data_IF_565034241295
#
_entry.id   IF_565034241295
#
_cell.length_a   1.000
_cell.length_b   1.000
_cell.length_c   1.000
_cell.angle_alpha   90.00
_cell.angle_beta   90.00
_cell.angle_gamma   90.00
#
_symmetry.space_group_name_H-M   'P 1'
#
loop_
_entity.id
_entity.type
_entity.pdbx_description
1 polymer ?
#
# COMPACT_ATOMS: atom_id res chain seq x y z
N UNK A 1 24.01 -51.28 4.44
CA UNK A 1 23.80 -50.44 5.37
C UNK A 1 23.81 -48.50 4.92
N UNK A 2 25.17 -48.33 4.82
CA UNK A 2 24.87 -46.35 4.03
C UNK A 2 23.51 -46.73 2.98
N UNK A 3 23.43 -47.28 2.19
CA UNK A 3 22.05 -46.60 0.92
C UNK A 3 20.75 -46.55 1.22
N UNK A 4 20.88 -47.46 2.53
CA UNK A 4 19.49 -47.52 3.18
C UNK A 4 19.05 -46.37 4.48
N UNK A 5 20.35 -45.91 5.05
CA UNK A 5 20.48 -44.26 5.55
C UNK A 5 19.99 -43.22 5.13
N UNK A 6 21.30 -43.34 3.32
CA UNK A 6 20.45 -42.33 3.03
C UNK A 6 19.47 -42.22 2.33
N UNK A 7 19.15 -43.43 1.82
CA UNK A 7 17.16 -43.48 1.28
C UNK A 7 16.54 -42.73 2.74
N UNK A 8 16.41 -43.13 4.39
CA UNK A 8 15.98 -42.90 4.77
C UNK A 8 15.96 -41.63 5.51
N UNK A 9 17.32 -40.84 4.80
CA UNK A 9 17.19 -39.39 5.21
C UNK A 9 16.63 -38.53 4.18
N UNK A 10 16.47 -38.84 3.61
CA UNK A 10 16.20 -38.05 2.07
C UNK A 10 14.19 -38.06 2.28
N UNK A 11 14.16 -39.24 2.43
CA UNK A 11 12.48 -39.57 2.96
C UNK A 11 12.33 -38.58 4.15
N UNK A 12 13.03 -38.22 5.35
CA UNK A 12 12.61 -37.50 6.08
C UNK A 12 13.02 -36.06 5.95
N UNK A 13 13.42 -35.78 4.67
CA UNK A 13 14.10 -34.19 4.52
C UNK A 13 12.82 -34.18 3.27
N UNK A 14 12.47 -34.77 2.44
CA UNK A 14 11.19 -34.88 1.83
C UNK A 14 10.03 -34.57 2.63
N UNK A 15 9.81 -35.19 3.65
CA UNK A 15 8.53 -35.24 4.59
C UNK A 15 8.70 -33.75 5.41
N UNK A 16 9.95 -33.03 5.71
CA UNK A 16 10.07 -31.91 6.39
C UNK A 16 9.80 -31.00 5.70
N UNK A 17 10.08 -31.13 4.10
CA UNK A 17 9.71 -29.84 3.01
C UNK A 17 8.15 -29.88 3.17
N UNK A 18 7.61 -31.14 2.92
CA UNK A 18 6.14 -31.39 2.71
C UNK A 18 5.38 -30.83 3.84
N UNK A 19 6.04 -30.78 4.97
CA UNK A 19 5.84 -30.15 6.31
C UNK A 19 5.31 -28.85 6.30
N UNK A 20 6.64 -28.27 6.00
CA UNK A 20 6.70 -26.66 5.71
C UNK A 20 5.85 -25.84 4.62
N UNK A 21 6.43 -26.65 3.64
CA UNK A 21 5.24 -26.44 2.43
C UNK A 21 3.54 -26.40 2.91
N UNK A 22 3.18 -27.44 3.23
CA UNK A 22 2.04 -27.25 3.95
C UNK A 22 1.05 -25.90 4.90
N UNK A 23 2.64 -25.79 6.08
CA UNK A 23 2.36 -24.50 6.98
C UNK A 23 2.46 -23.56 6.58
N UNK A 24 3.54 -23.50 5.14
CA UNK A 24 3.09 -22.11 4.44
C UNK A 24 1.73 -21.70 3.72
N UNK A 25 1.58 -22.88 2.88
CA UNK A 25 0.23 -22.76 2.61
C UNK A 25 -1.02 -22.46 2.83
N UNK A 26 -1.27 -23.06 4.58
CA UNK A 26 -2.57 -22.82 5.26
C UNK A 26 -2.04 -21.70 6.21
N UNK A 27 -0.97 -21.36 6.70
CA UNK A 27 -0.84 -20.18 6.97
C UNK A 27 -0.94 -18.32 6.15
N UNK A 28 -0.85 -19.00 4.82
CA UNK A 28 -1.32 -17.92 3.44
C UNK A 28 -2.45 -17.66 2.71
N UNK A 29 -3.24 -18.85 3.70
CA UNK A 29 -4.72 -19.00 3.03
C UNK A 29 -5.71 -17.37 3.97
N UNK A 30 -6.39 -16.82 2.98
CA UNK A 30 -6.94 -15.42 3.33
C UNK A 30 -6.52 -14.72 3.97
N UNK A 31 -5.24 -14.47 3.47
CA UNK A 31 -4.37 -13.21 3.56
C UNK A 31 -4.19 -12.40 2.71
N UNK A 32 -3.99 -10.92 2.88
CA UNK A 32 -3.55 -10.60 1.74
C UNK A 32 -2.44 -9.38 2.08
N UNK A 33 -0.80 -8.99 1.31
CA UNK A 33 -0.04 -8.35 1.30
C UNK A 33 -0.58 -6.86 0.72
N UNK A 34 -0.43 -5.55 1.98
CA UNK A 34 -1.32 -4.61 1.67
C UNK A 34 0.40 -3.85 1.58
N UNK A 35 0.56 -3.67 0.47
CA UNK A 35 2.04 -2.54 0.03
C UNK A 35 2.24 -1.42 0.31
N UNK A 36 2.77 -0.82 0.84
CA UNK A 36 2.75 0.69 1.24
C UNK A 36 4.15 1.63 0.51
N UNK A 37 3.80 2.15 -0.22
CA UNK A 37 4.77 3.02 -1.38
C UNK A 37 4.84 4.63 -0.82
N UNK A 38 5.91 5.52 -1.51
CA UNK A 38 5.32 6.77 -1.13
C UNK A 38 5.78 7.64 -2.33
N UNK A 39 6.75 7.83 -2.25
CA UNK A 39 7.63 8.20 -4.24
C UNK A 39 8.74 7.57 -4.82
N UNK A 40 8.99 8.00 -5.61
CA UNK A 40 9.47 7.34 -6.67
C UNK A 40 10.39 8.17 -7.02
N UNK A 41 11.68 7.83 -7.61
CA UNK A 41 12.96 8.92 -7.98
C UNK A 41 13.55 7.79 -8.83
N UNK A 42 14.77 8.64 -9.76
CA UNK A 42 15.80 7.59 -10.20
C UNK A 42 16.81 8.27 -9.58
N UNK A 43 18.17 7.37 -9.65
CA UNK A 43 19.49 7.61 -8.97
C UNK A 43 19.59 8.59 -9.05
N UNK A 44 19.68 9.06 -10.03
CA UNK A 44 20.38 11.10 -10.18
C UNK A 44 19.57 12.02 -9.98
N UNK A 45 17.95 11.84 -9.86
CA UNK A 45 16.84 12.59 -9.28
C UNK A 45 17.20 12.54 -7.93
N UNK A 46 17.52 11.42 -7.49
CA UNK A 46 17.36 11.21 -5.39
C UNK A 46 18.73 11.87 -5.45
N UNK A 47 19.63 11.88 -5.75
CA UNK A 47 21.03 12.38 -5.44
C UNK A 47 20.79 13.92 -4.84
N UNK A 48 19.88 14.46 -5.32
CA UNK A 48 19.36 15.96 -5.75
C UNK A 48 19.03 16.23 -3.68
N UNK A 49 18.11 14.77 -3.07
CA UNK A 49 17.71 15.14 -2.16
C UNK A 49 17.75 13.65 -1.24
N UNK A 50 19.35 14.03 -0.29
CA UNK A 50 20.18 13.19 0.70
C UNK A 50 19.07 12.97 1.76
N UNK A 51 18.21 13.75 2.29
CA UNK A 51 17.89 13.90 3.77
C UNK A 51 16.30 12.80 3.33
N UNK A 52 16.32 12.55 2.16
CA UNK A 52 14.71 11.99 1.66
C UNK A 52 14.60 10.69 1.36
N UNK A 53 15.69 9.69 2.34
CA UNK A 53 15.78 8.35 1.47
C UNK A 53 15.20 7.49 2.11
N UNK A 54 14.48 7.22 2.96
CA UNK A 54 13.28 6.00 3.67
C UNK A 54 12.66 5.86 2.69
N UNK A 55 11.74 7.11 1.96
CA UNK A 55 10.62 6.95 1.12
C UNK A 55 10.48 7.01 -0.15
N UNK A 56 11.44 7.31 -0.74
CA UNK A 56 11.83 7.14 -2.33
C UNK A 56 12.38 5.82 -2.68
N UNK A 57 11.54 4.97 -3.41
CA UNK A 57 11.84 3.73 -3.94
C UNK A 57 12.75 4.26 -5.59
N UNK A 58 13.88 3.48 -5.88
CA UNK A 58 14.43 3.76 -7.12
C UNK A 58 12.77 2.86 -8.30
N UNK A 59 13.15 4.18 -9.13
CA UNK A 59 12.34 3.43 -10.20
C UNK A 59 12.38 1.94 -10.92
N UNK A 60 13.48 1.67 -11.27
CA UNK A 60 13.53 0.63 -11.55
C UNK A 60 13.57 -0.47 -10.37
N UNK A 61 13.85 -0.42 -8.98
CA UNK A 61 13.48 -1.20 -8.02
C UNK A 61 12.18 -1.66 -8.20
N UNK A 62 11.48 -0.48 -8.15
CA UNK A 62 9.70 -0.55 -8.40
C UNK A 62 9.27 -1.39 -9.49
N UNK A 63 10.08 -1.56 -10.64
CA UNK A 63 9.37 -1.97 -11.64
C UNK A 63 10.32 -3.32 -12.19
N UNK A 64 11.31 -4.01 -10.94
CA UNK A 64 11.58 -5.43 -10.97
C UNK A 64 10.01 -5.84 -9.75
N UNK A 65 9.88 -5.10 -9.16
CA UNK A 65 9.24 -5.39 -7.98
C UNK A 65 7.31 -6.36 -9.16
N UNK A 66 7.30 -5.00 -9.69
CA UNK A 66 6.05 -5.14 -10.45
C UNK A 66 6.72 -6.64 -11.74
N UNK A 67 7.94 -6.87 -12.21
CA UNK A 67 8.31 -7.93 -12.82
C UNK A 67 7.85 -9.23 -11.67
N UNK A 68 8.18 -9.37 -10.55
CA UNK A 68 8.55 -10.37 -9.91
C UNK A 68 7.08 -10.31 -9.19
N UNK A 69 5.82 -9.82 -9.15
CA UNK A 69 4.32 -9.93 -8.93
C UNK A 69 3.74 -10.47 -10.17
N UNK A 70 4.15 -10.10 -11.48
CA UNK A 70 3.93 -10.60 -12.75
C UNK A 70 4.36 -11.96 -13.21
N UNK A 71 5.32 -12.47 -12.55
CA UNK A 71 6.46 -13.83 -12.86
C UNK A 71 5.43 -14.72 -11.96
N UNK A 72 5.20 -14.47 -10.68
CA UNK A 72 4.81 -15.17 -9.71
C UNK A 72 3.23 -15.29 -9.91
N UNK A 73 2.27 -14.56 -10.63
CA UNK A 73 1.08 -14.41 -10.50
C UNK A 73 0.26 -14.27 -9.76
N UNK A 74 0.66 -13.14 -9.21
CA UNK A 74 0.06 -12.29 -8.25
C UNK A 74 -1.09 -11.92 -8.58
N UNK A 75 -2.39 -11.34 -8.21
CA UNK A 75 -3.10 -10.81 -8.57
C UNK A 75 -2.93 -9.67 -7.50
N UNK A 76 -3.00 -7.92 -8.36
CA UNK A 76 -3.24 -7.03 -7.57
C UNK A 76 -4.97 -6.26 -7.28
N UNK A 77 -5.15 -6.07 -6.58
CA UNK A 77 -6.68 -6.47 -5.93
C UNK A 77 -6.93 -4.25 -6.62
N UNK A 78 -8.14 -4.06 -6.88
CA UNK A 78 -8.58 -2.79 -6.52
C UNK A 78 -8.92 -2.44 -5.19
N UNK A 79 -9.46 -1.39 -4.54
CA UNK A 79 -9.82 -1.33 -3.36
C UNK A 79 -11.11 -1.76 -2.89
N UNK A 80 -11.88 -1.87 -3.55
CA UNK A 80 -13.56 -2.35 -3.39
C UNK A 80 -13.18 -4.34 -3.68
N UNK A 81 -12.50 -4.70 -4.13
CA UNK A 81 -12.35 -6.31 -4.14
C UNK A 81 -11.68 -6.44 -2.87
N UNK A 82 -10.85 -5.44 -2.20
CA UNK A 82 -10.09 -5.90 -1.08
C UNK A 82 -11.35 -5.58 -0.16
N UNK A 83 -12.29 -4.72 0.01
CA UNK A 83 -13.51 -4.50 0.65
C UNK A 83 -14.43 -5.43 0.45
N UNK A 84 -14.62 -5.82 -0.32
CA UNK A 84 -15.38 -7.15 -0.55
C UNK A 84 -15.45 -8.30 -0.42
N UNK A 85 -13.61 -8.28 0.02
CA UNK A 85 -13.20 -9.73 0.18
C UNK A 85 -13.06 -9.71 1.74
N UNK A 86 -12.67 -8.12 2.49
CA UNK A 86 -13.21 -8.18 4.31
C UNK A 86 -14.49 -8.39 4.57
N UNK A 87 -15.58 -7.94 3.72
CA UNK A 87 -16.88 -8.36 4.08
C UNK A 87 -17.10 -9.80 3.91
N UNK A 88 -16.55 -10.53 3.31
CA UNK A 88 -16.29 -11.96 3.22
C UNK A 88 -17.33 -12.10 1.76
N UNK A 89 -17.50 -11.29 1.08
CA UNK A 89 -18.29 -11.34 -0.14
C UNK A 89 -17.72 -11.96 -1.34
N UNK A 90 -16.85 -11.94 -1.55
CA UNK A 90 -15.60 -12.65 -2.44
C UNK A 90 -14.22 -13.78 -1.76
N UNK A 91 -13.92 -14.57 -2.46
CA UNK A 91 -13.16 -15.24 -2.17
C UNK A 91 -11.69 -14.93 -3.04
N UNK A 92 -10.51 -14.60 -2.87
CA UNK A 92 -9.35 -14.04 -3.42
C UNK A 92 -8.62 -15.40 -3.58
N UNK A 93 -7.82 -15.19 -4.41
CA UNK A 93 -6.92 -16.00 -5.03
C UNK A 93 -5.57 -16.04 -3.83
N UNK A 94 -5.16 -17.12 -3.37
CA UNK A 94 -3.86 -17.10 -2.71
C UNK A 94 -3.04 -15.65 -2.50
N UNK A 95 -2.29 -15.46 -3.67
CA UNK A 95 -1.15 -14.70 -4.45
C UNK A 95 -2.01 -13.35 -4.83
N UNK A 96 -2.61 -12.66 -4.08
CA UNK A 96 -3.23 -11.46 -3.68
C UNK A 96 -2.41 -10.08 -2.93
N UNK A 97 -2.14 -9.23 -3.79
CA UNK A 97 -1.82 -8.48 -3.35
C UNK A 97 -2.53 -6.83 -3.52
N UNK A 98 -2.72 -6.10 -2.34
CA UNK A 98 -3.13 -4.65 -2.51
C UNK A 98 -2.19 -3.88 -2.55
N UNK A 99 -1.34 -2.42 -3.61
CA UNK A 99 -0.50 -2.21 -3.74
C UNK A 99 -1.33 -0.37 -3.35
N UNK A 100 -1.02 0.23 -2.22
CA UNK A 100 -1.16 1.60 -2.03
C UNK A 100 0.11 2.55 -1.88
N UNK A 101 -0.06 3.44 -2.62
CA UNK A 101 0.89 4.55 -2.19
C UNK A 101 0.33 5.97 -1.62
N UNK A 102 1.08 6.06 -0.54
CA UNK A 102 0.59 7.51 0.43
C UNK A 102 0.68 9.07 -0.65
N UNK A 103 0.24 10.19 0.56
CA UNK A 103 0.86 11.33 -0.16
C UNK A 103 0.19 11.87 -1.22
N UNK A 104 0.44 11.19 -2.34
CA UNK A 104 -0.12 11.58 -3.96
C UNK A 104 1.06 12.60 -4.52
N UNK A 105 2.28 12.09 -4.38
CA UNK A 105 3.43 12.61 -5.07
C UNK A 105 3.26 12.59 -6.62
N UNK A 106 3.74 13.70 -7.17
CA UNK A 106 3.54 13.63 -8.58
C UNK A 106 4.37 12.72 -9.57
N UNK A 107 5.76 12.29 -8.93
CA UNK A 107 6.37 10.90 -9.21
C UNK A 107 5.84 10.13 -9.47
N UNK A 108 4.16 9.92 -8.86
CA UNK A 108 3.51 8.47 -9.08
C UNK A 108 2.70 8.50 -10.48
N UNK A 109 2.32 9.76 -10.72
CA UNK A 109 1.70 10.10 -11.86
C UNK A 109 2.99 9.90 -13.21
N UNK A 110 3.76 10.22 -13.19
CA UNK A 110 5.05 10.33 -14.07
C UNK A 110 5.56 9.10 -14.05
N UNK A 111 6.00 7.90 -12.67
CA UNK A 111 7.19 6.98 -13.12
C UNK A 111 5.81 5.15 -12.87
N UNK A 112 4.71 5.69 -11.54
CA UNK A 112 4.21 4.62 -11.68
C UNK A 112 3.08 4.09 -12.09
N UNK A 113 2.28 5.42 -12.28
CA UNK A 113 1.13 4.57 -13.66
C UNK A 113 1.27 4.26 -14.85
N UNK A 114 2.12 4.30 -15.88
CA UNK A 114 2.61 4.12 -17.07
C UNK A 114 3.27 2.36 -16.44
N UNK A 115 4.25 2.46 -15.53
CA UNK A 115 4.59 0.91 -15.17
C UNK A 115 3.48 0.30 -14.57
N UNK A 116 2.37 0.55 -13.77
CA UNK A 116 0.86 0.05 -13.48
C UNK A 116 0.28 -0.86 -14.80
N UNK A 117 0.17 0.30 -15.35
CA UNK A 117 -0.66 0.22 -16.62
C UNK A 117 0.30 -1.23 -17.85
N UNK A 118 1.70 -0.83 -17.71
CA UNK A 118 2.38 -1.58 -18.52
C UNK A 118 2.42 -2.84 -18.19
N UNK A 119 2.26 -3.79 -16.57
CA UNK A 119 1.88 -4.68 -16.00
C UNK A 119 0.60 -5.18 -15.81
N UNK A 120 -0.06 -4.64 -16.48
CA UNK A 120 -2.02 -4.57 -16.00
C UNK A 120 -1.67 -4.70 -14.77
N UNK A 121 -1.60 -4.01 -13.58
CA UNK A 121 -2.01 -3.98 -12.46
C UNK A 121 -2.58 -2.37 -11.91
N UNK A 122 -3.56 -2.88 -10.33
CA UNK A 122 -3.79 -1.95 -9.99
C UNK A 122 -3.25 -1.36 -8.56
N UNK A 123 -3.56 -0.07 -8.70
CA UNK A 123 -3.45 0.10 -6.78
C UNK A 123 -4.28 1.66 -6.84
N UNK A 124 -3.93 1.85 -5.46
CA UNK A 124 -5.11 2.67 -4.94
C UNK A 124 -3.55 3.78 -4.54
N UNK A 125 -4.11 5.29 -4.59
CA UNK A 125 -3.18 6.41 -3.86
C UNK A 125 -4.25 7.40 -2.78
N UNK A 126 -3.71 7.12 -1.97
CA UNK A 126 -3.71 7.86 -0.62
C UNK A 126 -3.23 9.38 -0.71
N UNK A 127 -4.46 10.65 -1.18
CA UNK A 127 -4.07 11.65 -1.43
C UNK A 127 -4.38 12.39 -0.21
N UNK A 128 -2.83 13.42 -0.14
CA UNK A 128 -2.99 14.33 1.23
C UNK A 128 -4.03 16.06 0.10
N UNK A 129 -5.33 15.93 0.74
CA UNK A 129 -6.21 17.02 -0.07
C UNK A 129 -6.06 18.10 -0.12
N UNK A 130 -5.32 19.21 0.74
CA UNK A 130 -4.38 20.35 0.93
C UNK A 130 -3.10 20.24 0.42
N UNK A 131 -2.40 19.23 -0.13
CA UNK A 131 -1.17 19.61 -0.89
C UNK A 131 -1.88 19.32 -2.68
N UNK A 132 -2.64 18.48 -3.15
CA UNK A 132 -3.22 18.65 -4.23
C UNK A 132 -4.24 19.84 -4.21
N UNK A 133 -4.72 20.17 -3.86
CA UNK A 133 -5.49 21.74 -3.70
C UNK A 133 -4.44 22.72 -4.41
N UNK A 134 -3.60 22.91 -3.51
CA UNK A 134 -2.56 23.64 -3.73
C UNK A 134 -1.52 23.51 -4.72
N UNK A 135 -1.69 22.29 -5.37
CA UNK A 135 -0.02 22.07 -6.37
C UNK A 135 -0.99 22.67 -7.61
N UNK A 136 0.14 23.12 -8.00
CA UNK A 136 0.42 23.92 -10.02
C UNK A 136 0.89 23.18 -10.65
N UNK A 137 2.59 22.47 -10.17
CA UNK A 137 3.13 22.06 -11.53
C UNK A 137 2.24 20.50 -11.72
N UNK A 138 2.47 20.46 -13.06
CA UNK A 138 1.61 19.41 -13.78
C UNK A 138 2.96 18.30 -14.40
N UNK A 139 4.24 19.23 -15.04
CA UNK A 139 5.00 18.71 -15.85
C UNK A 139 6.24 18.23 -14.72
N UNK A 140 6.49 16.56 -14.68
CA UNK A 140 7.55 16.05 -14.05
C UNK A 140 9.23 16.96 -14.51
N UNK A 141 9.47 17.43 -13.23
CA UNK A 141 10.92 18.25 -13.37
C UNK A 141 12.02 17.75 -12.57
N UNK A 142 11.89 16.54 -12.18
CA UNK A 142 13.06 16.07 -10.78
C UNK A 142 12.93 16.17 -9.60
N UNK A 143 11.72 16.97 -9.25
CA UNK A 143 11.28 17.57 -8.24
C UNK A 143 10.49 16.25 -7.41
N UNK A 144 11.02 15.41 -6.48
CA UNK A 144 10.71 14.68 -5.61
C UNK A 144 9.42 15.18 -4.82
N UNK A 145 9.59 16.12 -4.34
CA UNK A 145 8.18 16.96 -3.07
C UNK A 145 7.01 17.39 -3.36
N UNK A 146 7.06 17.21 -5.28
CA UNK A 146 5.96 17.70 -6.06
C UNK A 146 5.02 16.99 -5.78
N UNK A 147 3.20 17.34 -5.24
CA UNK A 147 2.22 16.66 -5.48
C UNK A 147 1.26 16.59 -6.93
N UNK A 148 0.73 15.99 -7.18
CA UNK A 148 -0.75 15.79 -8.21
C UNK A 148 -1.37 16.95 -7.98
N UNK A 149 -1.87 17.66 -9.11
CA UNK A 149 -2.92 18.38 -8.93
C UNK A 149 -3.70 18.01 -8.99
N UNK A 150 -4.93 18.99 -8.87
CA UNK A 150 -6.59 18.09 -8.80
C UNK A 150 -6.93 18.03 -10.61
N UNK A 151 -6.66 18.86 -11.31
CA UNK A 151 -6.47 18.43 -12.59
C UNK A 151 -6.04 17.01 -13.15
N UNK A 152 -4.45 17.13 -12.68
CA UNK A 152 -3.95 15.46 -12.77
C UNK A 152 -4.62 14.23 -12.12
N UNK A 153 -5.09 14.24 -10.69
CA UNK A 153 -6.10 12.96 -10.21
C UNK A 153 -7.29 12.91 -10.86
N UNK A 154 -7.79 13.89 -11.40
CA UNK A 154 -9.39 13.94 -12.62
C UNK A 154 -8.72 13.36 -14.14
N UNK A 155 -7.23 13.96 -14.53
CA UNK A 155 -7.04 13.23 -15.25
C UNK A 155 -6.52 11.65 -15.64
N UNK A 156 -5.97 11.63 -14.41
CA UNK A 156 -5.72 10.02 -14.58
C UNK A 156 -6.59 8.86 -13.95
N UNK A 157 -8.34 9.40 -13.64
CA UNK A 157 -9.08 8.70 -13.67
C UNK A 157 -9.35 7.98 -15.23
N UNK A 158 -9.36 8.71 -16.00
CA UNK A 158 -9.61 8.11 -17.86
C UNK A 158 -8.36 7.66 -17.63
N UNK A 159 -7.22 7.77 -17.89
CA UNK A 159 -6.11 7.32 -18.49
C UNK A 159 -5.72 6.13 -17.88
N UNK A 160 -5.69 5.97 -16.59
CA UNK A 160 -5.40 5.09 -15.84
C UNK A 160 -6.58 4.53 -15.00
N UNK A 161 -7.65 3.86 -15.47
CA UNK A 161 -8.58 3.07 -14.67
C UNK A 161 -8.05 2.55 -13.81
N UNK A 162 -7.00 1.89 -13.97
CA UNK A 162 -6.74 0.72 -12.93
C UNK A 162 -6.09 1.53 -11.56
N UNK A 163 -6.60 2.91 -11.44
CA UNK A 163 -5.79 3.45 -10.12
C UNK A 163 -7.09 4.11 -9.62
N UNK A 164 -6.87 3.94 -7.90
CA UNK A 164 -8.14 3.79 -7.03
C UNK A 164 -7.35 5.54 -6.19
N UNK A 165 -8.30 6.26 -6.33
CA UNK A 165 -7.48 7.47 -5.48
C UNK A 165 -8.48 7.53 -4.43
N UNK A 166 -8.05 7.39 -2.89
CA UNK A 166 -8.74 7.22 -1.91
C UNK A 166 -7.80 9.11 -0.34
N UNK A 167 -8.50 9.11 0.93
CA UNK A 167 -8.14 9.58 1.79
C UNK A 167 -7.41 9.75 2.24
N UNK A 168 -5.81 10.35 1.90
CA UNK A 168 -4.78 10.32 3.47
C UNK A 168 -4.92 11.82 4.20
N UNK A 169 -6.28 12.59 4.55
CA UNK A 169 -6.78 13.13 5.32
C UNK A 169 -6.85 14.43 4.42
N UNK A 170 -7.78 15.94 4.52
CA UNK A 170 -7.32 16.77 3.62
C UNK A 170 -6.42 17.70 4.73
N UNK A 171 -6.42 17.83 5.43
CA UNK A 171 -5.43 19.48 5.88
C UNK A 171 -4.83 18.31 7.51
N UNK A 172 -5.25 17.12 7.96
CA UNK A 172 -4.42 16.89 9.18
C UNK A 172 -3.52 16.05 9.20
N UNK A 173 -2.35 16.35 8.08
CA UNK A 173 -1.42 15.66 7.55
C UNK A 173 0.27 16.60 8.19
N UNK A 174 0.12 16.45 9.77
CA UNK A 174 0.84 16.66 10.40
C UNK A 174 1.40 16.08 11.79
N UNK A 175 2.09 15.88 12.43
CA UNK A 175 3.01 14.72 13.49
C UNK A 175 1.46 15.56 15.00
N UNK A 176 1.25 14.61 15.68
CA UNK A 176 0.33 15.08 16.45
C UNK A 176 -0.90 15.65 15.94
N UNK A 177 -1.42 15.57 14.80
CA UNK A 177 -2.58 16.25 14.43
C UNK A 177 -3.88 15.44 14.87
N UNK A 178 -3.67 14.24 15.46
CA UNK A 178 -4.67 12.88 15.88
C UNK A 178 -5.29 13.53 17.54
N UNK A 179 -3.81 14.16 18.33
CA UNK A 179 -4.32 14.39 19.54
C UNK A 179 -4.73 15.68 19.61
N UNK A 180 -4.10 17.32 18.81
CA UNK A 180 -4.64 18.33 18.64
C UNK A 180 -6.10 18.45 18.19
N UNK A 181 -6.68 17.62 17.28
CA UNK A 181 -7.71 18.05 16.92
C UNK A 181 -8.64 17.50 17.91
N UNK A 182 -10.00 17.59 17.56
CA UNK A 182 -11.12 17.06 18.18
C UNK A 182 -11.94 16.27 17.04
N UNK A 183 -13.41 15.57 17.35
CA UNK A 183 -14.21 14.91 16.66
C UNK A 183 -14.52 15.53 15.61
N UNK A 184 -14.97 16.57 15.82
CA UNK A 184 -15.57 17.35 14.62
C UNK A 184 -14.62 17.76 13.44
N UNK A 185 -13.45 18.33 14.15
CA UNK A 185 -12.62 18.84 13.07
C UNK A 185 -11.87 17.84 11.91
N UNK A 186 -11.81 16.63 12.86
CA UNK A 186 -11.50 15.18 12.08
C UNK A 186 -12.74 14.31 11.23
N UNK A 187 -14.11 15.38 11.53
CA UNK A 187 -15.12 15.06 10.32
C UNK A 187 -15.05 15.46 9.60
N UNK A 188 -14.75 17.45 9.68
CA UNK A 188 -15.00 18.23 8.41
C UNK A 188 -13.52 18.38 8.03
N UNK A 189 -12.52 17.68 8.41
CA UNK A 189 -11.68 17.34 7.55
C UNK A 189 -11.68 16.12 6.39
N UNK A 190 -12.28 15.36 6.82
CA UNK A 190 -13.10 14.07 5.54
C UNK A 190 -14.12 14.76 4.43
N UNK A 191 -15.16 15.35 5.42
CA UNK A 191 -16.02 15.87 4.63
C UNK A 191 -15.22 16.83 3.41
N UNK A 192 -14.38 17.92 3.76
CA UNK A 192 -13.12 18.57 2.96
C UNK A 192 -13.07 18.22 1.82
N UNK A 193 -12.23 17.04 2.28
CA UNK A 193 -11.77 15.94 1.38
C UNK A 193 -12.40 15.15 0.24
N UNK A 194 -13.61 15.01 0.69
CA UNK A 194 -14.67 14.26 0.06
C UNK A 194 -15.46 15.30 -1.50
N UNK A 195 -15.37 16.66 -0.74
CA UNK A 195 -15.63 17.51 -1.55
C UNK A 195 -14.96 18.37 -2.41
N UNK A 196 -13.50 18.28 -2.32
CA UNK A 196 -12.94 19.34 -3.37
C UNK A 196 -12.11 18.04 -4.04
N UNK A 197 -11.68 17.02 -3.69
CA UNK A 197 -10.66 16.14 -4.11
C UNK A 197 -11.26 14.64 -4.98
N UNK A 198 -12.26 13.99 -4.07
CA UNK A 198 -13.01 12.77 -4.64
C UNK A 198 -13.80 12.28 -3.63
N UNK A 199 -14.69 11.77 -3.58
CA UNK A 199 -15.43 10.65 -3.01
C UNK A 199 -15.13 9.42 -2.52
N UNK A 200 -14.64 8.97 -1.47
CA UNK A 200 -13.99 7.78 -1.17
C UNK A 200 -14.63 7.22 0.11
N UNK A 201 -14.48 5.85 0.58
CA UNK A 201 -15.08 5.18 1.62
C UNK A 201 -13.70 4.49 2.99
N UNK A 202 -12.67 4.69 2.20
CA UNK A 202 -11.08 4.65 2.22
C UNK A 202 -10.53 5.08 3.11
N UNK A 203 -9.16 5.21 3.66
CA UNK A 203 -8.86 6.02 4.67
C UNK A 203 -7.70 5.48 5.16
N UNK A 204 -6.25 6.57 4.65
CA UNK A 204 -5.49 6.29 5.47
C UNK A 204 -4.49 6.81 6.28
N UNK A 205 -4.04 6.87 7.80
CA UNK A 205 -3.83 7.51 8.71
C UNK A 205 -2.23 8.35 8.46
N UNK A 206 -2.49 9.76 8.54
CA UNK A 206 -0.97 10.16 8.72
C UNK A 206 -0.07 9.51 9.54
N UNK A 207 1.12 9.67 9.52
CA UNK A 207 1.77 9.02 10.30
C UNK A 207 1.33 7.44 11.31
N UNK A 208 0.68 6.75 10.26
CA UNK A 208 -0.12 5.87 11.20
C UNK A 208 -0.75 6.51 12.66
N UNK A 209 -0.94 7.37 12.64
CA UNK A 209 -1.67 7.95 14.05
C UNK A 209 -3.10 7.75 13.90
N UNK A 210 -3.74 6.79 15.00
CA UNK A 210 -4.75 6.88 15.26
C UNK A 210 -5.34 6.69 16.44
N UNK A 211 -6.81 7.06 16.51
CA UNK A 211 -7.70 7.10 18.11
C UNK A 211 -8.88 6.77 17.59
N UNK A 212 -9.66 5.87 18.70
CA UNK A 212 -11.02 5.90 19.20
C UNK A 212 -11.69 6.80 18.76
N UNK A 213 -11.46 8.44 18.65
CA UNK A 213 -12.22 9.73 18.20
C UNK A 213 -12.04 9.42 16.70
N UNK A 214 -10.79 9.19 16.02
CA UNK A 214 -10.68 9.53 14.59
C UNK A 214 -11.43 8.50 14.17
N UNK A 215 -11.84 7.08 14.51
CA UNK A 215 -12.29 6.12 13.82
C UNK A 215 -13.56 6.25 13.79
N UNK A 216 -14.22 6.90 14.95
CA UNK A 216 -15.70 7.09 15.38
C UNK A 216 -16.11 8.05 14.41
N UNK A 217 -15.53 9.15 13.71
CA UNK A 217 -15.37 10.30 13.13
C UNK A 217 -15.65 9.91 11.79
N UNK A 218 -14.55 8.99 11.27
CA UNK A 218 -14.70 8.56 10.04
C UNK A 218 -15.94 7.61 10.17
N UNK A 219 -16.32 6.52 10.80
CA UNK A 219 -17.18 5.74 11.05
C UNK A 219 -18.48 6.54 10.53
N UNK A 220 -19.19 7.72 11.21
CA UNK A 220 -19.71 8.64 11.12
C UNK A 220 -19.96 9.71 9.82
N UNK A 221 -18.61 9.69 9.19
CA UNK A 221 -18.77 10.25 7.99
C UNK A 221 -19.19 8.93 6.94
N UNK A 222 -19.22 7.55 6.55
CA UNK A 222 -19.27 6.77 5.94
C UNK A 222 -17.94 6.33 5.69
N UNK A 223 -16.66 6.31 6.46
CA UNK A 223 -15.56 5.38 5.70
C UNK A 223 -15.88 4.24 6.23
N UNK A 224 -15.05 3.38 5.55
CA UNK A 224 -15.16 1.52 5.61
C UNK A 224 -13.89 1.07 6.08
N UNK A 225 -12.73 1.89 5.76
CA UNK A 225 -11.53 1.00 6.46
C UNK A 225 -10.48 1.77 6.53
N UNK A 226 -9.86 1.46 7.42
CA UNK A 226 -8.91 2.43 8.23
C UNK A 226 -7.16 1.51 7.86
N UNK A 227 -6.84 2.54 7.20
CA UNK A 227 -4.92 2.01 7.10
C UNK A 227 -4.30 2.68 7.82
N UNK A 228 -3.47 1.43 8.53
CA UNK A 228 -2.10 2.07 9.30
C UNK A 228 -1.29 1.65 8.68
N UNK A 229 -0.28 3.11 9.25
CA UNK A 229 1.33 2.53 8.94
C UNK A 229 1.90 2.48 10.41
N UNK A 230 2.92 1.52 10.50
CA UNK A 230 3.40 1.61 12.13
C UNK A 230 4.94 0.70 12.30
N UNK A 231 5.96 1.20 12.91
CA UNK A 231 7.12 1.27 13.01
C UNK A 231 7.23 0.07 13.58
N UNK A 232 5.84 -0.63 14.43
CA UNK A 232 5.99 -1.51 15.24
C UNK A 232 5.67 -3.20 14.91
N UNK A 233 6.35 -4.33 14.86
CA UNK A 233 6.88 -5.43 14.04
C UNK A 233 5.60 -6.02 14.01
N UNK A 234 4.67 -6.04 14.62
CA UNK A 234 3.13 -6.48 14.74
C UNK A 234 2.40 -5.54 13.42
N UNK A 235 3.12 -4.38 12.94
CA UNK A 235 2.19 -4.37 12.03
C UNK A 235 2.99 -4.26 10.42
N UNK A 236 4.16 -5.00 10.54
CA UNK A 236 4.18 -5.77 8.86
C UNK A 236 4.04 -6.81 9.27
N UNK A 237 2.49 -7.22 8.53
CA UNK A 237 1.79 -8.10 8.00
C UNK A 237 1.31 -8.47 7.55
N UNK A 238 1.31 -9.38 6.88
CA UNK A 238 -0.45 -9.22 6.23
C UNK A 238 -1.49 -9.36 6.81
N UNK A 239 -2.54 -8.41 6.07
CA UNK A 239 -4.15 -8.49 6.38
C UNK A 239 -4.73 -9.60 6.25
N UNK A 240 -5.92 -9.51 7.46
CA UNK A 240 -6.83 -10.63 7.20
C UNK A 240 -8.20 -10.53 7.68
N UNK A 241 -9.06 -11.28 7.26
CA UNK A 241 -10.54 -10.81 7.25
C UNK A 241 -10.56 -10.75 8.61
N UNK A 242 -10.14 -10.79 9.71
CA UNK A 242 -10.69 -11.19 11.29
C UNK A 242 -9.64 -9.79 11.68
N UNK A 243 -9.34 -8.98 10.70
CA UNK A 243 -8.30 -8.16 11.26
C UNK A 243 -9.79 -6.41 11.69
N UNK A 244 -9.55 -6.25 12.09
CA UNK A 244 -10.49 -4.64 12.80
C UNK A 244 -10.12 -3.40 11.23
N UNK A 245 -11.67 -3.28 10.65
CA UNK A 245 -11.78 -2.66 9.46
C UNK A 245 -11.19 -0.96 9.26
N UNK A 246 -10.65 -0.59 10.54
CA UNK A 246 -9.66 0.26 10.82
C UNK A 246 -8.87 0.53 11.18
N UNK A 247 -8.14 -0.53 11.32
CA UNK A 247 -6.68 -1.22 11.48
C UNK A 247 -5.95 -2.16 11.32
N UNK A 248 -6.11 -1.98 9.43
CA UNK A 248 -5.46 -2.96 8.53
C UNK A 248 -4.07 -2.47 8.31
N UNK A 249 -3.10 -3.38 9.00
CA UNK A 249 -1.97 -3.23 8.55
C UNK A 249 -1.31 -3.62 6.94
N UNK A 250 0.18 -2.59 6.86
CA UNK A 250 0.54 -2.69 5.99
C UNK A 250 2.18 -3.12 6.37
N UNK A 251 2.60 -3.26 4.96
CA UNK A 251 3.67 -3.86 4.83
C UNK A 251 4.63 -2.38 4.15
N UNK A 252 5.49 -1.94 4.70
CA UNK A 252 6.22 -0.82 4.56
C UNK A 252 7.32 -1.48 3.06
N UNK A 253 7.43 -1.08 2.26
CA UNK A 253 8.50 -1.13 0.91
C UNK A 253 9.50 0.27 1.16
N UNK A 254 10.47 -0.06 1.79
CA UNK A 254 11.40 1.03 1.92
C UNK A 254 12.59 0.46 1.10
N UNK A 255 13.20 1.94 0.24
CA UNK A 255 14.81 1.97 -0.01
C UNK A 255 15.83 1.15 0.05
N UNK A 256 16.12 0.42 -1.04
CA UNK A 256 17.19 -0.66 -1.48
C UNK A 256 16.73 -2.03 -0.71
N UNK A 257 15.18 -2.30 -0.72
CA UNK A 257 14.80 -3.70 -0.43
C UNK A 257 15.06 -4.22 -1.48
N UNK A 258 15.80 -5.52 -1.68
CA UNK A 258 16.16 -6.21 -2.46
C UNK A 258 14.98 -7.31 -2.97
N UNK A 259 15.32 -7.99 -4.33
CA UNK A 259 13.67 -8.88 -4.45
C UNK A 259 13.45 -9.78 -4.11
N UNK A 260 14.66 -10.00 -3.43
CA UNK A 260 14.43 -11.79 -2.57
C UNK A 260 13.61 -11.20 -1.28
N UNK A 261 14.41 -10.07 -0.48
CA UNK A 261 13.68 -9.93 0.71
C UNK A 261 11.90 -9.40 0.60
N UNK A 262 11.69 -8.81 -1.07
CA UNK A 262 10.49 -8.64 -1.50
C UNK A 262 9.56 -9.85 -1.49
N UNK A 263 9.71 -10.61 -2.23
CA UNK A 263 9.48 -11.82 -2.53
C UNK A 263 9.77 -12.72 -0.78
N UNK A 264 10.32 -13.11 0.16
CA UNK A 264 10.02 -13.69 0.96
C UNK A 264 8.34 -12.87 1.81
N UNK A 265 8.97 -11.40 2.23
CA UNK A 265 7.56 -11.09 2.44
C UNK A 265 6.21 -11.18 2.10
N UNK A 266 6.20 -11.28 1.04
CA UNK A 266 4.84 -11.23 -0.05
C UNK A 266 4.74 -12.78 0.57
N UNK A 267 5.40 -13.85 0.86
CA UNK A 267 5.31 -15.32 0.96
C UNK A 267 4.92 -15.16 2.54
N UNK A 268 5.87 -15.17 3.96
CA UNK A 268 5.26 -15.35 5.27
C UNK A 268 4.66 -14.46 5.60
N UNK A 269 4.61 -12.84 5.12
CA UNK A 269 4.71 -11.74 5.99
C UNK A 269 5.95 -11.33 6.86
N UNK A 270 5.91 -10.24 7.57
CA UNK A 270 6.59 -10.46 8.74
C UNK A 270 7.20 -10.84 9.96
#
# INVERSE_FOLDING_TARGET
>A
MKKKIIIAVLVIIALVCAILAGYVYFKGKNKVAVLCYHNLATVDEKANFPDENDWVIDVKNFEEQLKYLSKNNYKTLTMDEFYEWKQGKIDLPRKSVLITFDDGFLSNYHYAFPLLKKYNMNATVFLIGEYVDNATQEEWDGNIKTYMTNNLVKKSKEEYPNIDFCSHSYGLHYKNSIKENDKEQMGDDALIFASNITETKYFAYPFGEYNQKLITSLQNKGYCLGFKYGPEKEDYRKATRDDDNFKIPRLNVSHGMEIWRFGLRLLIGD
#
